data_IF_708220818948
#
_entry.id   IF_708220818948
#
_cell.length_a   1.000
_cell.length_b   1.000
_cell.length_c   1.000
_cell.angle_alpha   90.00
_cell.angle_beta   90.00
_cell.angle_gamma   90.00
#
_symmetry.space_group_name_H-M   'P 1'
#
loop_
_entity.id
_entity.type
_entity.pdbx_description
1 polymer ?
#
# COMPACT_ATOMS: atom_id res chain seq x y z
N UNK A 1 -21.30 -19.23 20.81
CA UNK A 1 -21.27 -17.59 20.68
C UNK A 1 -20.55 -17.82 18.93
N UNK A 2 -21.40 -17.57 17.77
CA UNK A 2 -21.08 -17.16 16.51
C UNK A 2 -20.84 -16.30 15.75
N UNK A 3 -19.51 -15.88 16.19
CA UNK A 3 -19.35 -14.26 16.00
C UNK A 3 -19.44 -14.49 14.12
N UNK A 4 -20.73 -13.68 13.51
CA UNK A 4 -20.45 -13.18 12.22
C UNK A 4 -19.56 -12.31 12.10
N UNK A 5 -18.65 -13.37 11.06
CA UNK A 5 -17.29 -12.36 10.72
C UNK A 5 -18.11 -11.69 9.74
N UNK A 6 -18.30 -10.35 9.86
CA UNK A 6 -18.44 -9.09 8.53
C UNK A 6 -17.23 -8.81 7.94
N UNK A 7 -17.27 -9.25 6.61
CA UNK A 7 -15.79 -8.62 5.89
C UNK A 7 -15.71 -6.88 6.10
N UNK A 8 -15.30 -6.27 6.19
CA UNK A 8 -15.31 -4.94 6.48
C UNK A 8 -14.45 -4.52 5.47
N UNK A 9 -15.24 -4.08 3.93
CA UNK A 9 -13.59 -3.75 2.88
C UNK A 9 -13.22 -2.62 2.89
N UNK A 10 -12.83 -1.98 1.93
CA UNK A 10 -12.23 -0.97 1.80
C UNK A 10 -13.33 0.51 2.28
N UNK A 11 -12.68 1.57 2.68
CA UNK A 11 -13.85 2.65 2.66
C UNK A 11 -13.89 3.63 1.52
N UNK A 12 -14.92 3.96 1.05
CA UNK A 12 -14.62 4.76 -0.12
C UNK A 12 -14.05 6.21 0.56
N UNK A 13 -13.50 6.73 -0.35
CA UNK A 13 -12.73 8.40 0.08
C UNK A 13 -13.47 9.19 0.89
N UNK A 14 -15.29 9.30 0.64
CA UNK A 14 -15.84 10.12 1.30
C UNK A 14 -15.89 9.74 2.81
N UNK A 15 -15.94 8.18 3.37
CA UNK A 15 -16.05 7.63 4.57
C UNK A 15 -14.50 7.40 5.37
N UNK A 16 -13.52 7.43 4.44
CA UNK A 16 -12.42 7.53 5.04
C UNK A 16 -12.28 9.08 5.35
N UNK A 17 -12.66 10.10 4.29
CA UNK A 17 -12.63 11.28 4.91
C UNK A 17 -13.57 12.00 6.31
N UNK A 18 -14.21 11.09 6.56
CA UNK A 18 -15.27 11.31 7.97
C UNK A 18 -14.56 10.70 9.26
N UNK A 19 -14.14 9.44 8.72
CA UNK A 19 -13.16 8.84 10.21
C UNK A 19 -12.06 9.60 10.01
N UNK A 20 -11.47 9.96 9.15
CA UNK A 20 -9.74 11.20 10.08
C UNK A 20 -10.80 12.31 10.60
N UNK A 21 -11.58 13.35 10.09
CA UNK A 21 -11.97 14.37 10.68
C UNK A 21 -13.41 14.30 11.55
N UNK A 22 -14.11 13.90 11.51
CA UNK A 22 -15.11 13.62 12.35
C UNK A 22 -14.92 13.48 14.03
N UNK A 23 -13.89 12.25 14.50
CA UNK A 23 -13.75 12.30 15.65
C UNK A 23 -12.61 13.09 16.49
N UNK A 24 -12.42 14.18 15.76
CA UNK A 24 -11.21 15.39 16.11
C UNK A 24 -11.77 16.88 16.24
N UNK A 25 -12.93 16.60 15.59
CA UNK A 25 -13.82 18.48 14.84
C UNK A 25 -13.69 18.70 16.20
N UNK A 26 -14.66 18.62 17.51
CA UNK A 26 -15.09 18.92 18.72
C UNK A 26 -13.41 19.77 19.44
N UNK A 27 -12.63 19.03 19.14
CA UNK A 27 -10.77 19.65 19.59
C UNK A 27 -10.42 20.64 18.54
N UNK A 28 -10.56 21.14 17.74
CA UNK A 28 -10.44 21.82 16.58
C UNK A 28 -9.03 21.63 16.38
N UNK A 29 -8.77 19.97 16.17
CA UNK A 29 -7.80 18.85 15.40
C UNK A 29 -8.18 19.59 14.22
N UNK A 30 -7.38 19.85 13.05
CA UNK A 30 -7.92 20.17 11.72
C UNK A 30 -6.58 19.57 10.78
N UNK A 31 -6.89 19.19 9.40
CA UNK A 31 -5.45 18.71 8.43
C UNK A 31 -5.59 19.42 6.98
N UNK A 32 -4.23 19.47 7.04
CA UNK A 32 -4.21 19.90 5.72
C UNK A 32 -4.95 19.24 4.37
N UNK A 33 -4.74 19.77 3.30
CA UNK A 33 -5.57 19.05 2.40
C UNK A 33 -4.25 18.04 1.79
N UNK A 34 -3.07 18.57 1.60
CA UNK A 34 -2.10 17.43 1.21
C UNK A 34 -1.66 16.13 2.57
N UNK A 35 -2.15 16.86 3.43
CA UNK A 35 -2.07 15.62 4.70
C UNK A 35 -3.27 14.50 4.24
N UNK A 36 -4.92 14.96 4.38
CA UNK A 36 -5.62 14.48 3.92
C UNK A 36 -5.57 13.47 2.59
N UNK A 37 -4.73 14.11 1.50
CA UNK A 37 -4.91 13.18 0.46
C UNK A 37 -3.36 12.20 0.31
N UNK A 38 -2.41 12.33 1.45
CA UNK A 38 -1.45 11.62 1.71
C UNK A 38 -2.13 10.27 2.60
N UNK A 39 -2.97 10.44 3.68
CA UNK A 39 -3.09 9.59 4.28
C UNK A 39 -4.25 8.73 3.56
N UNK A 40 -5.28 9.48 2.39
CA UNK A 40 -5.69 8.71 1.57
C UNK A 40 -5.01 7.78 0.54
N UNK A 41 -4.19 8.06 0.06
CA UNK A 41 -3.12 7.89 -0.64
C UNK A 41 -2.94 6.38 -0.15
N UNK A 42 -1.89 6.30 0.64
CA UNK A 42 -1.12 5.85 1.66
C UNK A 42 -2.14 4.25 2.42
N UNK A 43 -3.26 4.63 2.69
CA UNK A 43 -4.24 3.49 2.93
C UNK A 43 -4.90 3.07 2.42
N UNK A 44 -5.32 4.15 0.93
CA UNK A 44 -6.84 3.63 0.15
C UNK A 44 -7.63 3.52 0.80
N UNK A 45 -7.98 3.81 2.02
CA UNK A 45 -9.19 3.65 2.82
C UNK A 45 -9.31 2.73 3.30
N UNK A 46 -8.38 1.30 3.67
CA UNK A 46 -8.49 -0.09 4.65
C UNK A 46 -8.01 0.82 5.82
N UNK A 47 -9.72 0.11 6.50
CA UNK A 47 -9.50 0.54 7.99
C UNK A 47 -8.88 0.52 9.00
N UNK A 48 -8.16 -0.55 8.74
CA UNK A 48 -7.49 -0.77 10.11
C UNK A 48 -5.99 0.09 10.16
N UNK A 49 -5.25 0.12 8.81
CA UNK A 49 -4.46 1.03 9.14
C UNK A 49 -4.47 2.83 8.39
N UNK A 50 -5.91 3.04 8.09
CA UNK A 50 -5.97 4.04 8.37
C UNK A 50 -6.56 5.09 9.63
N UNK A 51 -7.18 4.06 10.46
CA UNK A 51 -7.18 3.95 12.21
C UNK A 51 -5.90 4.18 12.79
N UNK A 52 -5.14 3.11 12.48
CA UNK A 52 -3.71 2.82 13.24
C UNK A 52 -2.89 4.37 12.51
N UNK A 53 -2.57 4.94 11.54
CA UNK A 53 -2.09 6.24 11.20
C UNK A 53 -2.82 7.52 12.04
N UNK A 54 -4.30 7.32 12.06
CA UNK A 54 -5.23 8.46 12.77
C UNK A 54 -4.72 8.79 13.93
N UNK A 55 -4.41 7.00 14.60
CA UNK A 55 -4.13 6.84 16.15
C UNK A 55 -3.17 7.44 16.65
N UNK A 56 -1.93 7.26 15.45
CA UNK A 56 0.01 8.08 15.43
C UNK A 56 -0.36 9.41 15.27
N UNK A 57 -1.27 10.09 14.51
CA UNK A 57 -1.32 11.57 14.82
C UNK A 57 -1.94 12.40 15.63
N UNK A 58 -3.04 11.71 16.09
CA UNK A 58 -3.77 12.06 17.07
C UNK A 58 -2.82 12.41 18.26
N UNK A 59 -2.01 11.25 18.84
CA UNK A 59 -1.14 10.68 20.05
C UNK A 59 0.04 11.54 20.11
N UNK A 60 0.46 11.78 18.56
CA UNK A 60 1.95 12.62 18.58
C UNK A 60 1.32 14.51 18.62
N UNK A 61 0.53 14.81 17.85
CA UNK A 61 -0.32 15.87 17.79
C UNK A 61 -0.69 16.55 19.54
N UNK A 62 -1.43 15.53 20.09
CA UNK A 62 -1.76 15.62 21.77
C UNK A 62 -0.52 16.21 22.55
N UNK A 63 0.73 15.25 22.37
CA UNK A 63 1.92 15.19 22.74
C UNK A 63 2.76 16.67 22.79
N UNK A 64 2.21 16.90 21.45
CA UNK A 64 3.31 18.11 20.75
C UNK A 64 2.14 19.10 21.36
N UNK A 65 1.02 19.59 22.02
CA UNK A 65 -0.02 20.56 22.30
C UNK A 65 -0.47 21.19 20.62
N UNK A 66 -0.40 20.16 19.67
CA UNK A 66 -0.80 21.28 18.13
C UNK A 66 -2.31 20.25 17.87
N UNK A 67 -2.78 21.53 16.94
CA UNK A 67 -3.96 21.16 16.45
C UNK A 67 -4.05 21.30 14.83
N UNK A 68 -2.67 21.30 14.42
CA UNK A 68 -2.76 21.12 12.63
C UNK A 68 -1.87 20.48 12.26
N UNK A 69 -2.27 19.27 11.57
CA UNK A 69 -1.78 18.39 10.83
C UNK A 69 -1.25 18.58 9.04
N UNK A 70 -0.08 18.42 9.01
CA UNK A 70 0.89 18.99 8.57
C UNK A 70 1.17 17.67 7.33
N UNK A 71 1.20 17.38 5.78
CA UNK A 71 2.03 16.61 5.08
C UNK A 71 3.34 15.78 6.05
N UNK A 72 4.13 16.76 6.44
CA UNK A 72 5.33 16.26 7.29
C UNK A 72 5.17 15.36 8.60
N UNK A 73 3.90 15.84 9.16
CA UNK A 73 3.07 14.48 10.24
C UNK A 73 3.03 13.58 9.92
N UNK A 74 2.16 13.61 8.53
CA UNK A 74 1.79 12.30 8.00
C UNK A 74 3.41 11.19 7.58
N UNK A 75 4.15 11.78 7.10
CA UNK A 75 5.14 11.37 7.00
C UNK A 75 5.81 10.99 7.68
N UNK A 76 6.13 11.56 9.18
CA UNK A 76 6.61 11.38 10.46
C UNK A 76 5.96 9.72 10.93
N UNK A 77 4.21 10.05 11.43
CA UNK A 77 3.66 9.10 11.38
C UNK A 77 4.29 7.36 10.66
N UNK A 78 3.89 7.76 8.87
CA UNK A 78 4.33 6.46 8.04
C UNK A 78 5.89 6.09 8.36
N UNK A 79 6.87 6.44 9.09
CA UNK A 79 8.17 6.16 8.99
C UNK A 79 8.41 5.10 10.60
N UNK A 80 6.83 6.01 11.72
CA UNK A 80 7.22 5.16 12.75
C UNK A 80 6.44 4.33 12.44
N UNK A 81 5.05 3.88 11.95
CA UNK A 81 4.41 2.89 11.70
C UNK A 81 5.33 1.90 10.78
N UNK A 82 6.11 2.42 9.93
CA UNK A 82 6.67 1.38 8.99
C UNK A 82 7.99 0.38 10.05
N UNK A 83 8.55 1.14 10.89
CA UNK A 83 9.31 1.11 11.62
C UNK A 83 9.11 -0.08 12.75
N UNK A 84 7.51 0.63 13.29
CA UNK A 84 7.22 -0.87 14.34
C UNK A 84 5.79 -2.21 13.90
N UNK A 85 5.11 -1.34 12.67
CA UNK A 85 4.48 -2.07 12.05
C UNK A 85 4.65 -3.63 11.21
N UNK A 86 6.03 -3.72 11.37
CA UNK A 86 7.03 -4.71 10.43
C UNK A 86 6.44 -6.35 10.43
N UNK A 87 5.77 -6.63 12.02
CA UNK A 87 4.99 -7.97 11.97
C UNK A 87 4.09 -8.01 10.79
N UNK A 88 3.24 -7.28 10.57
CA UNK A 88 2.27 -7.37 9.58
C UNK A 88 2.48 -7.62 8.32
N UNK A 89 3.40 -6.43 7.73
CA UNK A 89 4.07 -6.42 6.78
C UNK A 89 4.80 -7.60 6.65
N UNK A 90 5.34 -8.05 6.96
CA UNK A 90 6.46 -9.02 7.08
C UNK A 90 5.37 -10.34 6.97
N UNK A 91 4.42 -10.94 7.47
CA UNK A 91 3.34 -11.63 7.52
C UNK A 91 2.95 -11.67 6.19
N UNK A 92 2.39 -10.40 5.78
CA UNK A 92 1.80 -10.38 4.01
C UNK A 92 2.65 -10.59 3.20
N UNK A 93 3.95 -10.53 3.34
CA UNK A 93 5.32 -10.81 2.57
C UNK A 93 5.59 -12.46 2.64
N UNK A 94 5.62 -13.10 3.64
CA UNK A 94 5.88 -14.17 4.15
C UNK A 94 4.61 -15.29 3.45
N UNK A 95 3.63 -14.80 3.34
CA UNK A 95 2.44 -15.36 2.36
C UNK A 95 2.27 -15.23 1.63
N UNK A 96 3.69 -14.51 0.42
CA UNK A 96 3.53 -14.34 -0.90
C UNK A 96 4.60 -15.01 -1.46
N UNK A 97 4.18 -15.80 -2.91
CA UNK A 97 5.25 -16.74 -3.25
C UNK A 97 6.70 -16.11 -3.68
N UNK A 98 7.37 -16.66 -4.18
CA UNK A 98 8.52 -15.70 -4.75
C UNK A 98 8.29 -14.55 -6.23
N UNK A 99 7.64 -15.56 -6.71
CA UNK A 99 6.94 -14.82 -8.23
C UNK A 99 6.69 -13.46 -7.68
N UNK A 100 5.08 -13.47 -6.79
CA UNK A 100 4.47 -12.15 -6.19
C UNK A 100 5.41 -11.49 -5.76
N UNK A 101 6.40 -12.17 -4.61
CA UNK A 101 7.43 -10.65 -4.57
C UNK A 101 8.91 -10.43 -5.78
N UNK A 102 8.79 -10.82 -6.13
CA UNK A 102 9.76 -10.42 -7.69
C UNK A 102 8.81 -9.19 -8.27
N UNK A 103 7.38 -9.00 -8.20
CA UNK A 103 6.13 -8.27 -8.70
C UNK A 103 6.24 -7.04 -7.61
N UNK A 104 6.18 -7.68 -6.45
CA UNK A 104 6.00 -6.29 -5.45
C UNK A 104 7.03 -5.62 -5.61
N UNK A 105 8.56 -6.27 -5.23
CA UNK A 105 9.64 -5.56 -5.19
C UNK A 105 10.00 -4.48 -6.77
N UNK A 106 9.35 -5.37 -8.06
CA UNK A 106 9.41 -4.55 -9.57
C UNK A 106 8.19 -2.96 -9.13
N UNK A 107 7.06 -3.10 -9.11
CA UNK A 107 6.30 -2.24 -8.67
C UNK A 107 6.41 -1.46 -7.61
N UNK A 108 7.53 -1.68 -6.11
CA UNK A 108 7.28 -0.35 -5.43
C UNK A 108 8.68 0.63 -6.15
N UNK A 109 9.57 0.13 -7.00
CA UNK A 109 10.68 0.68 -7.50
C UNK A 109 10.25 1.40 -8.71
N UNK A 110 9.52 0.63 -9.42
CA UNK A 110 9.18 1.41 -10.71
C UNK A 110 7.89 2.62 -10.42
N UNK A 111 6.93 2.14 -9.67
CA UNK A 111 6.25 3.08 -9.17
C UNK A 111 5.76 4.00 -8.48
N UNK A 112 5.58 5.34 -8.47
CA UNK A 112 5.07 6.19 -7.12
C UNK A 112 3.81 5.12 -6.38
N UNK A 113 2.79 5.61 -5.40
CA UNK A 113 1.83 4.94 -4.96
C UNK A 113 0.89 5.69 -6.08
N UNK A 114 0.48 6.11 -6.76
CA UNK A 114 -0.48 6.36 -7.53
C UNK A 114 -0.07 6.45 -9.26
N UNK A 115 0.89 5.31 -9.21
CA UNK A 115 1.38 4.96 -10.61
C UNK A 115 0.57 3.95 -10.66
N UNK A 116 0.49 3.46 -12.03
CA UNK A 116 0.25 2.18 -12.38
C UNK A 116 1.31 1.66 -13.58
N UNK A 117 1.24 -0.04 -13.97
CA UNK A 117 2.24 -0.44 -14.75
C UNK A 117 1.24 -1.70 -15.81
N UNK A 118 1.35 -2.17 -17.19
CA UNK A 118 1.51 -2.75 -17.15
C UNK A 118 2.08 -4.43 -17.00
N UNK A 119 1.47 -5.91 -17.16
CA UNK A 119 2.23 -6.49 -17.48
C UNK A 119 3.49 -6.64 -18.22
N UNK A 120 3.71 -6.22 -18.80
CA UNK A 120 4.94 -6.14 -20.21
C UNK A 120 5.70 -5.45 -19.42
N UNK A 121 5.39 -4.22 -19.40
CA UNK A 121 6.62 -3.18 -18.31
C UNK A 121 7.11 -3.47 -17.33
N UNK A 122 6.19 -4.76 -15.99
CA UNK A 122 6.94 -5.15 -15.19
C UNK A 122 8.07 -6.67 -15.71
N UNK A 123 7.31 -6.74 -16.61
CA UNK A 123 8.34 -8.62 -17.19
C UNK A 123 10.20 -7.63 -17.17
N UNK A 124 9.40 -6.70 -18.20
CA UNK A 124 10.82 -6.01 -19.25
C UNK A 124 11.64 -5.17 -17.90
N UNK A 125 11.21 -4.60 -16.85
CA UNK A 125 11.83 -4.09 -16.08
C UNK A 125 13.19 -4.95 -15.21
N UNK A 126 12.01 -6.47 -14.89
CA UNK A 126 12.65 -7.43 -14.46
C UNK A 126 13.98 -8.27 -15.35
N UNK A 127 13.54 -7.92 -16.32
CA UNK A 127 14.54 -9.02 -17.45
C UNK A 127 15.42 -7.82 -17.53
N UNK A 128 16.03 -6.77 -17.62
CA UNK A 128 16.44 -5.90 -17.56
C UNK A 128 17.44 -5.98 -16.54
N UNK A 129 17.52 -6.59 -15.18
CA UNK A 129 17.94 -6.66 -14.01
C UNK A 129 18.66 -8.02 -14.03
N UNK A 130 17.89 -9.34 -15.10
CA UNK A 130 18.91 -10.42 -15.50
C UNK A 130 17.78 -11.50 -14.47
N UNK A 131 16.07 -10.68 -14.61
CA UNK A 131 15.67 -11.56 -13.92
C UNK A 131 14.49 -12.17 -14.82
N UNK A 132 14.46 -13.50 -15.40
CA UNK A 132 13.22 -14.10 -16.45
C UNK A 132 12.49 -14.27 -15.63
N UNK A 133 11.07 -13.60 -15.79
CA UNK A 133 9.83 -13.89 -15.36
C UNK A 133 9.07 -14.74 -16.30
N UNK A 134 8.18 -15.84 -16.28
CA UNK A 134 7.55 -16.13 -17.72
C UNK A 134 6.05 -15.35 -17.49
N UNK A 135 5.98 -15.02 -18.64
CA UNK A 135 4.08 -14.07 -18.93
C UNK A 135 3.51 -14.73 -17.93
N UNK A 136 2.89 -15.98 -18.45
CA UNK A 136 1.94 -16.40 -17.38
C UNK A 136 2.05 -16.69 -16.09
N UNK A 137 3.27 -16.51 -15.82
CA UNK A 137 3.54 -16.68 -14.12
C UNK A 137 3.65 -15.17 -13.71
N UNK A 138 3.71 -14.28 -14.34
CA UNK A 138 4.07 -13.08 -14.32
C UNK A 138 2.13 -12.29 -13.99
N UNK A 139 1.47 -13.10 -14.84
CA UNK A 139 0.01 -12.34 -14.99
C UNK A 139 -0.56 -13.46 -13.75
N UNK A 140 -0.18 -14.76 -13.23
CA UNK A 140 -1.10 -15.39 -12.38
C UNK A 140 -0.18 -14.65 -11.14
N UNK A 141 0.34 -14.56 -10.90
CA UNK A 141 1.15 -13.65 -9.50
C UNK A 141 0.60 -11.93 -9.51
N UNK A 142 0.20 -11.29 -10.21
CA UNK A 142 -0.91 -10.41 -10.62
C UNK A 142 -2.35 -10.21 -10.04
N UNK A 143 -2.40 -11.57 -10.86
CA UNK A 143 -4.09 -12.11 -10.37
C UNK A 143 -4.29 -12.50 -8.94
N UNK A 144 -3.52 -13.36 -8.35
CA UNK A 144 -3.65 -13.16 -6.65
C UNK A 144 -3.22 -11.65 -6.00
N UNK A 145 -2.14 -11.08 -6.32
CA UNK A 145 -2.04 -9.91 -5.45
C UNK A 145 -2.92 -9.14 -5.60
N UNK A 146 -3.90 -8.81 -6.76
CA UNK A 146 -5.42 -8.63 -6.82
C UNK A 146 -6.34 -9.17 -6.29
N UNK A 147 -6.35 -10.73 -6.21
CA UNK A 147 -7.35 -10.97 -4.97
C UNK A 147 -7.42 -10.93 -3.70
N UNK A 148 -6.39 -10.58 -2.98
CA UNK A 148 -5.44 -10.38 -2.07
C UNK A 148 -5.79 -8.99 -1.72
N UNK A 149 -6.19 -7.96 -2.34
CA UNK A 149 -6.59 -6.51 -2.39
C UNK A 149 -5.75 -5.77 -1.96
N UNK A 150 -3.63 -6.25 -2.53
CA UNK A 150 -2.49 -5.94 -2.33
C UNK A 150 -2.94 -5.03 -3.50
N UNK A 151 -3.33 -4.95 -4.78
CA UNK A 151 -2.98 -4.26 -6.11
C UNK A 151 -4.60 -4.24 -6.68
N UNK A 152 -4.84 -3.63 -7.17
CA UNK A 152 -6.02 -3.22 -8.60
C UNK A 152 -5.54 -2.84 -9.88
N UNK A 153 -6.38 -4.01 -10.50
CA UNK A 153 -6.50 -4.45 -12.02
C UNK A 153 -7.56 -3.34 -12.32
N UNK A 154 -7.11 -2.14 -13.52
CA UNK A 154 -8.29 -1.76 -14.84
C UNK A 154 -9.19 -2.41 -15.01
N UNK A 155 -10.72 -1.70 -15.53
CA UNK A 155 -11.46 -2.82 -16.19
C UNK A 155 -10.77 -3.45 -17.27
N UNK A 156 -10.69 -4.21 -18.02
CA UNK A 156 -10.24 -4.71 -19.41
C UNK A 156 -11.20 -3.74 -20.82
N UNK A 157 -12.47 -2.96 -20.06
CA UNK A 157 -13.18 -2.50 -20.84
C UNK A 157 -12.26 -0.68 -21.51
N UNK A 158 -11.24 -0.52 -20.87
CA UNK A 158 -10.96 0.59 -20.93
C UNK A 158 -9.56 1.12 -21.86
N UNK A 159 -8.97 0.01 -21.99
CA UNK A 159 -7.84 -0.08 -22.75
C UNK A 159 -7.06 -0.24 -24.20
N UNK A 160 -6.38 1.33 -24.98
CA UNK A 160 -5.78 0.59 -25.65
C UNK A 160 -4.31 -0.21 -25.66
N UNK A 161 -4.27 -0.20 -24.54
CA UNK A 161 -2.82 -0.73 -23.94
C UNK A 161 -2.65 -1.79 -23.26
N UNK A 162 -4.45 -2.28 -22.90
CA UNK A 162 -3.49 -3.45 -22.05
C UNK A 162 -4.01 -3.46 -20.49
N UNK A 163 -4.37 -4.46 -19.68
CA UNK A 163 -4.87 -4.48 -18.43
C UNK A 163 -3.50 -3.94 -17.56
N UNK A 164 -4.03 -2.46 -17.10
CA UNK A 164 -3.19 -1.85 -15.54
C UNK A 164 -3.42 -2.42 -14.41
N UNK A 165 -2.04 -2.21 -13.51
CA UNK A 165 -2.29 -2.59 -12.18
C UNK A 165 -1.90 -1.60 -11.70
N UNK A 166 -2.21 -0.89 -10.27
CA UNK A 166 -1.81 -0.24 -9.50
C UNK A 166 -1.88 -0.35 -7.66
N UNK A 167 -1.01 0.10 -6.54
CA UNK A 167 -1.36 -0.20 -5.51
C UNK A 167 -2.31 0.11 -5.06
N UNK A 168 -3.22 -1.01 -4.88
CA UNK A 168 -4.39 -0.81 -3.77
C UNK A 168 -3.86 -0.24 -1.73
N UNK A 169 -3.17 -1.56 -1.31
CA UNK A 169 -2.02 -1.35 -0.48
C UNK A 169 -1.05 -0.93 -0.56
N UNK A 170 -0.95 0.84 -0.31
CA UNK A 170 0.29 1.05 -0.92
C UNK A 170 1.36 1.53 0.41
N UNK A 171 0.98 0.98 1.71
CA UNK A 171 1.76 0.78 3.04
C UNK A 171 2.36 -0.26 2.61
N UNK A 172 2.00 -1.18 1.79
CA UNK A 172 3.15 -2.55 1.50
C UNK A 172 4.18 -2.36 0.74
N UNK A 173 3.73 -1.45 -0.61
CA UNK A 173 4.78 -0.79 -1.72
C UNK A 173 5.71 -0.25 -0.75
N UNK A 174 5.42 0.32 0.29
CA UNK A 174 6.26 1.40 0.98
C UNK A 174 7.56 0.49 1.73
N UNK A 175 6.67 0.14 2.51
CA UNK A 175 7.25 -1.15 3.58
C UNK A 175 8.28 -1.87 2.63
N UNK A 176 8.06 -2.68 1.52
CA UNK A 176 9.02 -3.53 0.48
C UNK A 176 10.10 -2.75 -0.45
N UNK A 177 10.02 -1.73 -0.97
CA UNK A 177 10.96 -0.45 -1.31
C UNK A 177 11.84 -0.51 -0.43
N UNK A 178 11.66 -0.09 1.16
CA UNK A 178 12.62 0.32 2.38
C UNK A 178 13.31 -1.24 2.86
N UNK A 179 12.57 -2.16 3.16
CA UNK A 179 13.09 -3.32 3.32
C UNK A 179 13.75 -4.71 2.52
N UNK A 180 13.09 -5.03 1.21
CA UNK A 180 12.96 -6.06 0.81
C UNK A 180 13.87 -5.07 -0.46
N UNK A 181 15.43 -5.48 -0.67
CA UNK A 181 15.94 -5.39 -1.76
C UNK A 181 15.82 -6.58 -2.93
N UNK A 182 16.00 -6.10 -4.13
CA UNK A 182 15.39 -7.11 -5.54
C UNK A 182 16.89 -7.85 -5.39
N UNK A 183 18.12 -7.84 -4.63
CA UNK A 183 18.94 -9.25 -5.14
C UNK A 183 18.65 -9.97 -4.17
N UNK A 184 18.14 -9.79 -2.87
CA UNK A 184 17.94 -10.62 -1.72
C UNK A 184 16.60 -11.64 -2.61
N UNK A 185 15.77 -11.06 -2.98
CA UNK A 185 14.66 -12.15 -3.49
C UNK A 185 14.79 -12.73 -4.82
N UNK A 186 15.58 -12.15 -5.60
CA UNK A 186 16.21 -13.00 -7.07
C UNK A 186 17.16 -14.05 -7.01
N UNK A 187 17.82 -13.92 -5.32
CA UNK A 187 18.54 -14.66 -4.75
C UNK A 187 17.68 -16.18 -4.18
N UNK A 188 16.65 -16.19 -3.75
CA UNK A 188 15.69 -17.01 -3.52
C UNK A 188 14.82 -18.12 -4.65
N UNK A 189 14.60 -17.23 -5.75
CA UNK A 189 14.51 -17.93 -6.83
C UNK A 189 15.59 -18.71 -7.30
N UNK A 190 17.20 -18.60 -7.27
CA UNK A 190 18.16 -19.55 -7.82
C UNK A 190 18.69 -20.41 -6.45
N UNK A 191 17.54 -20.36 -5.47
CA UNK A 191 18.03 -21.86 -4.79
C UNK A 191 16.77 -23.10 -4.84
#
# INVERSE_FOLDING_TARGET
>A
NISLYRHVGFLDRSEALRLIQEPVASFDMRYDDLALEKIWRVTAGHPYFLQLLCHSLVQRHNATQRSYVTVDDVNAALAEMLARGQAHFMYLWMESTVEERLVLVALSRMLPLTGRATLAEIIDYLAERGVDLEQSTASEALHHLALREILTASDERDLALGVEYRWQFGLLGLWVEKHQPLSRVVDEVRR
#
